data_IF_319131912028
#
_entry.id   IF_319131912028
#
_cell.length_a   1.000
_cell.length_b   1.000
_cell.length_c   1.000
_cell.angle_alpha   90.00
_cell.angle_beta   90.00
_cell.angle_gamma   90.00
#
_symmetry.space_group_name_H-M   'P 1'
#
loop_
_entity.id
_entity.type
_entity.pdbx_description
1 polymer ?
#
# COMPACT_ATOMS: atom_id res chain seq x y z
N UNK A 1 23.64 -6.13 21.33
CA UNK A 1 22.27 -6.59 20.36
C UNK A 1 21.65 -5.33 19.56
N UNK A 2 21.88 -5.52 18.64
CA UNK A 2 21.53 -4.87 17.78
C UNK A 2 19.88 -4.91 17.14
N UNK A 3 18.82 -5.05 17.77
CA UNK A 3 17.59 -4.90 17.67
C UNK A 3 17.17 -5.13 16.13
N UNK A 4 17.24 -5.65 15.07
CA UNK A 4 16.65 -5.66 14.05
C UNK A 4 15.62 -5.49 13.81
N UNK A 5 15.86 -4.07 13.42
CA UNK A 5 14.67 -3.47 13.47
C UNK A 5 13.76 -4.24 12.19
N UNK A 6 12.54 -4.30 12.33
CA UNK A 6 11.79 -4.86 11.22
C UNK A 6 11.60 -3.55 10.60
N UNK A 7 12.47 -3.40 9.31
CA UNK A 7 12.40 -2.14 8.65
C UNK A 7 10.99 -2.88 8.10
N UNK A 8 9.27 -2.54 8.57
CA UNK A 8 8.41 -2.59 7.92
C UNK A 8 8.44 -2.04 6.69
N UNK A 9 8.16 -3.40 6.09
CA UNK A 9 8.53 -3.10 4.57
C UNK A 9 6.95 -2.50 4.46
N UNK A 10 7.16 -1.52 3.94
CA UNK A 10 6.40 -0.29 4.10
C UNK A 10 5.16 -0.31 2.98
N UNK A 11 4.54 -1.15 3.02
CA UNK A 11 3.83 -1.57 2.07
C UNK A 11 2.49 -0.24 2.16
N UNK A 12 1.79 -0.14 0.86
CA UNK A 12 1.04 0.92 0.59
C UNK A 12 -0.33 0.87 1.51
N UNK A 13 -1.01 -0.47 2.22
CA UNK A 13 -2.03 -0.56 3.34
C UNK A 13 -1.73 -0.20 4.62
N UNK A 14 -0.10 -0.33 4.69
CA UNK A 14 0.50 0.51 6.30
C UNK A 14 0.41 1.54 6.31
N UNK A 15 0.96 2.13 5.03
CA UNK A 15 1.16 3.16 5.32
C UNK A 15 -0.28 4.30 4.91
N UNK A 16 -1.37 4.12 4.62
CA UNK A 16 -3.03 4.28 4.32
C UNK A 16 -3.60 3.95 5.88
N UNK A 17 -3.42 2.89 6.30
CA UNK A 17 -3.66 2.83 7.98
C UNK A 17 -3.18 1.76 8.12
N UNK A 18 -2.33 1.79 9.30
CA UNK A 18 -1.14 1.13 9.82
C UNK A 18 -1.91 -0.04 10.98
N UNK A 19 -1.72 -1.73 10.24
CA UNK A 19 -2.33 -2.29 11.46
C UNK A 19 -1.55 -2.96 12.59
N UNK A 20 0.06 -2.71 12.92
CA UNK A 20 0.36 -3.00 13.83
C UNK A 20 0.48 -2.10 14.82
N UNK A 21 0.13 -0.34 14.52
CA UNK A 21 0.07 0.81 15.64
C UNK A 21 -1.33 0.71 16.39
N UNK A 22 -2.24 -0.09 16.90
CA UNK A 22 -3.10 0.19 17.45
C UNK A 22 -3.04 1.67 18.22
N UNK A 23 -3.26 2.48 17.74
CA UNK A 23 -3.50 3.91 19.01
C UNK A 23 -4.79 3.32 19.76
N UNK A 24 -4.28 3.63 21.02
CA UNK A 24 -4.99 3.37 22.27
C UNK A 24 -6.19 3.60 21.67
N UNK A 25 -7.54 2.97 22.55
CA UNK A 25 -8.74 2.80 21.84
C UNK A 25 -9.32 4.65 22.56
N UNK A 26 -9.53 4.97 21.69
CA UNK A 26 -9.93 6.90 22.19
C UNK A 26 -10.82 6.65 23.20
N UNK A 27 -10.52 7.10 24.13
CA UNK A 27 -12.01 7.27 25.14
C UNK A 27 -13.48 7.41 24.18
N UNK A 28 -14.26 6.55 24.27
CA UNK A 28 -15.37 6.57 23.84
C UNK A 28 -16.61 8.08 23.53
N UNK A 29 -15.94 8.50 24.47
CA UNK A 29 -16.25 10.17 24.30
C UNK A 29 -15.54 11.05 23.26
N UNK A 30 -14.58 10.52 22.73
CA UNK A 30 -13.52 11.22 22.23
C UNK A 30 -13.57 10.45 20.07
N UNK A 31 -14.77 9.97 19.92
CA UNK A 31 -14.51 9.58 18.49
C UNK A 31 -14.81 10.94 17.48
N UNK A 32 -13.91 10.69 16.85
CA UNK A 32 -13.76 12.01 15.49
C UNK A 32 -14.21 10.62 14.58
N UNK A 33 -14.89 11.40 13.44
CA UNK A 33 -15.30 10.54 12.25
C UNK A 33 -14.49 10.67 11.42
N UNK A 34 -13.81 9.95 10.93
CA UNK A 34 -12.89 10.18 9.61
C UNK A 34 -13.63 11.46 8.51
N UNK A 35 -12.49 11.97 8.30
CA UNK A 35 -12.84 12.84 6.99
C UNK A 35 -13.37 12.25 5.50
N UNK A 36 -14.32 12.09 5.15
CA UNK A 36 -14.59 11.40 3.91
C UNK A 36 -13.88 11.60 2.92
N UNK A 37 -13.51 12.67 2.69
CA UNK A 37 -12.46 13.57 1.51
C UNK A 37 -11.28 12.81 2.00
N UNK A 38 -10.63 13.03 3.05
CA UNK A 38 -9.13 11.78 3.16
C UNK A 38 -9.13 10.30 2.68
N UNK A 39 -10.60 10.13 3.16
CA UNK A 39 -11.00 8.67 2.75
C UNK A 39 -10.96 7.81 1.09
N UNK A 40 -11.53 9.18 0.56
CA UNK A 40 -11.45 9.35 -0.91
C UNK A 40 -10.77 9.11 -1.35
N UNK A 41 -9.17 10.22 -0.92
CA UNK A 41 -8.36 9.98 -1.74
C UNK A 41 -7.11 9.22 -1.19
N UNK A 42 -7.05 8.51 -0.39
CA UNK A 42 -6.61 6.91 -0.06
C UNK A 42 -7.33 5.82 -0.68
N UNK A 43 -7.95 5.77 -1.10
CA UNK A 43 -9.14 5.00 -2.05
C UNK A 43 -8.41 4.90 -3.25
N UNK A 44 -8.33 6.49 -4.06
CA UNK A 44 -7.79 6.95 -4.99
C UNK A 44 -6.45 6.35 -5.48
N UNK A 45 -5.70 6.49 -4.19
CA UNK A 45 -4.02 6.94 -3.72
C UNK A 45 -3.96 5.09 -4.65
N UNK A 46 -4.63 4.26 -3.12
CA UNK A 46 -4.32 2.50 -3.43
C UNK A 46 -4.69 2.03 -4.82
N UNK A 47 -5.88 2.84 -5.32
CA UNK A 47 -6.30 1.94 -6.60
C UNK A 47 -4.94 2.09 -7.55
N UNK A 48 -4.24 3.07 -8.27
CA UNK A 48 -3.25 3.21 -8.61
C UNK A 48 -2.15 1.84 -7.72
N UNK A 49 -2.21 1.77 -6.93
CA UNK A 49 -1.09 0.59 -6.76
C UNK A 49 -1.56 -0.77 -7.22
N UNK A 50 -2.93 -0.76 -6.64
CA UNK A 50 -3.81 -2.17 -7.46
C UNK A 50 -4.10 -2.11 -9.02
N UNK A 51 -4.54 -1.28 -9.39
CA UNK A 51 -4.64 -0.88 -11.44
C UNK A 51 -3.59 0.07 -12.09
N UNK A 52 -2.63 -0.35 -11.94
CA UNK A 52 -1.76 1.07 -12.08
C UNK A 52 -1.45 1.02 -13.80
N UNK A 53 -1.83 -0.19 -14.58
CA UNK A 53 -1.85 -0.32 -16.46
C UNK A 53 -3.41 0.80 -16.34
N UNK A 54 -4.43 1.30 -15.44
CA UNK A 54 -5.62 1.82 -15.86
C UNK A 54 -4.94 3.68 -15.58
N UNK A 55 -3.83 3.62 -14.52
CA UNK A 55 -3.60 5.06 -14.74
C UNK A 55 -2.41 5.39 -15.42
N UNK A 56 -1.81 4.41 -16.27
CA UNK A 56 -0.84 4.40 -17.40
C UNK A 56 0.54 4.34 -16.67
N UNK A 57 0.58 3.64 -15.48
CA UNK A 57 1.88 3.25 -14.72
C UNK A 57 2.29 1.52 -14.96
N UNK A 58 3.29 1.81 -15.22
CA UNK A 58 4.64 0.11 -15.12
C UNK A 58 3.64 -0.75 -14.68
N UNK A 59 3.61 -1.89 -15.35
CA UNK A 59 3.66 -3.29 -14.43
C UNK A 59 4.90 -4.13 -14.40
N UNK A 60 4.94 -5.27 -13.53
CA UNK A 60 6.06 -6.78 -13.85
C UNK A 60 5.51 -6.87 -15.56
N UNK A 61 4.42 -6.83 -16.12
CA UNK A 61 4.22 -7.18 -17.44
C UNK A 61 4.43 -6.47 -18.37
N UNK A 62 4.69 -5.24 -18.16
CA UNK A 62 4.93 -4.10 -19.16
C UNK A 62 6.59 -3.77 -19.55
N UNK A 63 7.11 -4.30 -18.69
CA UNK A 63 8.38 -4.34 -18.46
C UNK A 63 9.06 -5.06 -19.80
N UNK A 64 9.82 -4.56 -20.80
CA UNK A 64 10.35 -4.78 -22.23
C UNK A 64 11.81 -4.63 -21.62
N UNK A 65 12.64 -6.01 -20.98
CA UNK A 65 13.82 -5.47 -21.32
C UNK A 65 14.83 -5.50 -22.78
N UNK A 66 15.31 -4.35 -22.62
CA UNK A 66 16.62 -4.46 -23.64
C UNK A 66 17.44 -5.14 -23.35
N UNK A 67 18.03 -5.58 -24.83
CA UNK A 67 18.86 -7.06 -24.48
C UNK A 67 20.25 -6.85 -24.41
N UNK A 68 20.54 -5.81 -23.68
CA UNK A 68 21.89 -5.57 -22.85
C UNK A 68 22.15 -4.94 -21.41
N UNK A 69 20.63 -4.86 -20.97
CA UNK A 69 20.76 -4.67 -19.29
C UNK A 69 20.56 -5.57 -18.70
N UNK A 70 21.52 -6.34 -17.50
CA UNK A 70 21.24 -7.12 -16.49
C UNK A 70 19.98 -6.71 -16.12
N UNK A 71 18.98 -7.61 -16.02
CA UNK A 71 17.94 -7.53 -15.63
C UNK A 71 17.58 -7.56 -14.04
N UNK A 72 17.76 -5.66 -14.10
CA UNK A 72 17.50 -5.18 -12.35
C UNK A 72 15.68 -4.95 -13.22
N UNK A 73 14.60 -5.95 -12.46
CA UNK A 73 13.44 -5.96 -12.21
C UNK A 73 13.11 -4.57 -11.26
N UNK A 74 12.43 -3.60 -12.06
CA UNK A 74 11.48 -2.75 -11.36
C UNK A 74 11.52 -3.10 -9.71
N UNK A 75 11.26 -2.34 -8.77
CA UNK A 75 10.69 -2.47 -7.53
C UNK A 75 9.45 -1.78 -7.68
N UNK A 76 8.45 -2.64 -7.75
CA UNK A 76 6.86 -2.33 -7.70
C UNK A 76 6.00 -2.62 -6.16
N UNK A 77 6.98 -2.86 -5.49
CA UNK A 77 5.97 -2.38 -3.73
C UNK A 77 6.11 -0.98 -3.35
N UNK A 78 7.19 -0.40 -3.59
CA UNK A 78 7.18 1.56 -3.57
C UNK A 78 7.02 1.90 -5.02
N UNK A 79 5.91 2.67 -5.01
CA UNK A 79 5.40 3.18 -5.98
C UNK A 79 4.92 4.92 -5.82
N UNK A 80 5.48 5.19 -5.26
CA UNK A 80 4.94 6.54 -4.83
C UNK A 80 6.01 7.78 -5.87
N UNK A 81 7.28 7.49 -6.11
CA UNK A 81 7.63 8.61 -7.39
C UNK A 81 7.19 8.38 -8.65
N UNK A 82 7.04 7.30 -9.04
CA UNK A 82 6.18 6.84 -10.19
C UNK A 82 4.83 7.76 -10.19
N UNK A 83 4.39 7.69 -9.54
CA UNK A 83 2.57 8.08 -9.32
C UNK A 83 2.96 9.53 -8.92
N UNK A 84 3.94 10.22 -8.19
CA UNK A 84 4.25 11.57 -8.09
C UNK A 84 4.68 12.04 -9.78
N UNK A 85 5.45 11.34 -10.24
CA UNK A 85 5.90 11.49 -11.39
C UNK A 85 5.04 11.99 -12.35
N UNK A 86 3.82 10.69 -12.62
CA UNK A 86 2.54 10.88 -13.33
C UNK A 86 1.54 11.90 -13.15
N UNK A 87 1.50 12.17 -12.04
CA UNK A 87 0.78 13.18 -11.73
C UNK A 87 1.33 14.46 -11.72
N UNK A 88 2.66 15.07 -11.57
CA UNK A 88 3.19 16.34 -12.33
C UNK A 88 2.89 16.41 -13.75
N UNK A 89 3.39 15.11 -14.54
CA UNK A 89 3.08 14.80 -15.70
C UNK A 89 2.30 15.58 -16.45
N UNK A 90 0.96 14.67 -16.05
CA UNK A 90 -0.46 14.89 -16.39
C UNK A 90 -0.71 16.33 -15.95
N UNK A 91 0.18 17.35 -15.59
CA UNK A 91 -0.29 18.34 -14.73
C UNK A 91 -0.69 19.78 -16.20
N UNK A 92 -0.03 18.88 -17.29
CA UNK A 92 0.68 19.75 -18.74
C UNK A 92 -0.72 20.28 -20.00
N UNK A 93 -1.29 18.49 -19.58
CA UNK A 93 -1.84 18.30 -20.58
C UNK A 93 -3.55 18.02 -20.38
N UNK A 94 -4.40 17.32 -19.44
CA UNK A 94 -5.50 17.14 -19.31
C UNK A 94 -5.15 16.54 -17.29
N UNK A 95 -5.77 17.23 -16.34
CA UNK A 95 -5.65 17.40 -15.13
C UNK A 95 -6.10 15.73 -14.62
N UNK A 96 -4.96 16.26 -13.05
CA UNK A 96 -5.03 15.44 -12.02
C UNK A 96 -5.43 14.28 -12.42
N UNK A 97 -4.31 12.91 -12.52
CA UNK A 97 -4.78 11.84 -12.72
C UNK A 97 -6.57 11.18 -12.22
N UNK A 98 -7.36 11.33 -13.45
CA UNK A 98 -9.21 11.07 -12.86
C UNK A 98 -8.96 9.78 -12.73
N UNK A 99 -9.49 9.06 -11.75
CA UNK A 99 -10.22 8.19 -11.60
C UNK A 99 -10.81 7.60 -12.45
N UNK A 100 -10.29 6.24 -13.78
CA UNK A 100 -10.67 5.87 -14.81
C UNK A 100 -12.39 5.33 -14.51
N UNK A 101 -13.28 5.71 -15.36
CA UNK A 101 -15.03 5.08 -15.82
C UNK A 101 -14.94 3.83 -14.72
N UNK A 102 -14.36 2.93 -15.34
CA UNK A 102 -13.92 1.49 -14.60
C UNK A 102 -13.68 1.05 -13.30
N UNK A 103 -13.14 2.23 -13.05
CA UNK A 103 -12.11 1.84 -11.18
C UNK A 103 -13.40 2.30 -10.51
N UNK A 104 -14.53 3.27 -10.96
CA UNK A 104 -15.20 4.04 -9.85
C UNK A 104 -16.34 3.00 -9.18
N UNK A 105 -16.95 1.94 -9.63
CA UNK A 105 -17.44 1.10 -8.65
C UNK A 105 -16.73 0.35 -8.32
N UNK A 106 -15.38 0.00 -8.19
CA UNK A 106 -14.09 -0.82 -7.07
C UNK A 106 -13.81 0.19 -6.25
N UNK A 107 -14.15 1.53 -5.84
CA UNK A 107 -13.65 2.16 -4.79
C UNK A 107 -14.02 1.77 -3.50
N UNK A 108 -15.48 1.86 -3.25
CA UNK A 108 -15.73 1.38 -2.00
C UNK A 108 -14.98 -0.27 -2.00
N UNK A 109 -14.87 -1.08 -2.28
CA UNK A 109 -14.30 -2.02 -2.04
C UNK A 109 -12.49 -2.30 -1.45
N UNK A 110 -12.01 -1.21 -2.29
CA UNK A 110 -10.36 -0.46 -1.64
C UNK A 110 -11.06 -0.10 -0.84
N UNK A 111 -11.94 0.45 0.05
CA UNK A 111 -12.38 1.43 1.14
C UNK A 111 -12.18 0.33 2.06
N UNK A 112 -13.15 -0.17 2.06
CA UNK A 112 -13.30 -1.68 2.73
C UNK A 112 -12.12 -2.60 3.09
N UNK A 113 -10.63 -2.47 1.90
CA UNK A 113 -9.69 -3.19 1.82
C UNK A 113 -9.15 -2.30 3.64
N UNK A 114 -8.54 -1.09 3.07
CA UNK A 114 -8.16 -0.46 3.47
C UNK A 114 -8.63 -0.34 5.27
N UNK A 115 -9.85 -0.61 5.58
CA UNK A 115 -10.34 -0.57 6.97
C UNK A 115 -10.39 -2.00 7.07
N UNK A 116 -10.21 -3.03 6.56
CA UNK A 116 -10.35 -4.07 7.29
C UNK A 116 -8.75 -4.31 7.44
N UNK A 117 -7.65 -4.17 6.84
CA UNK A 117 -6.27 -4.47 7.04
C UNK A 117 -6.04 -3.76 8.27
N UNK A 118 -6.26 -2.21 8.57
CA UNK A 118 -6.24 -1.77 9.72
C UNK A 118 -6.48 -2.48 11.53
N UNK A 119 -8.17 -3.35 11.07
CA UNK A 119 -8.43 -3.88 12.10
C UNK A 119 -7.78 -5.39 12.08
N UNK A 120 -7.13 -5.94 11.11
CA UNK A 120 -6.22 -7.26 10.98
C UNK A 120 -5.32 -7.32 11.99
N UNK A 121 -5.81 -8.70 12.69
CA UNK A 121 -4.63 -9.21 13.93
C UNK A 121 -3.62 -9.87 13.25
N UNK A 122 -2.67 -9.13 12.37
CA UNK A 122 -1.75 -10.10 11.95
C UNK A 122 -0.97 -10.68 12.65
N UNK A 123 -0.45 -10.34 14.19
CA UNK A 123 0.13 -11.06 14.89
C UNK A 123 -0.56 -12.16 15.34
N UNK A 124 -2.09 -12.26 16.40
CA UNK A 124 -2.75 -13.30 16.53
C UNK A 124 -3.12 -14.32 15.45
N UNK A 125 -3.09 -13.62 14.10
CA UNK A 125 -3.17 -14.45 12.85
C UNK A 125 -2.06 -15.61 12.64
N UNK A 126 -0.83 -15.09 12.64
CA UNK A 126 0.20 -15.59 12.63
C UNK A 126 0.74 -16.50 13.87
N UNK A 127 0.28 -16.13 14.99
CA UNK A 127 0.52 -16.82 16.30
C UNK A 127 -0.10 -18.19 16.08
N UNK A 128 -1.52 -17.90 15.57
CA UNK A 128 -2.38 -19.05 15.48
C UNK A 128 -2.43 -19.88 14.82
N UNK A 129 -1.73 -19.89 13.02
CA UNK A 129 -1.50 -19.96 12.12
C UNK A 129 -0.09 -20.76 12.33
N UNK A 130 1.04 -20.35 12.34
CA UNK A 130 2.49 -19.80 12.32
C UNK A 130 3.09 -20.12 14.24
N UNK A 131 2.70 -21.06 14.93
CA UNK A 131 3.40 -20.77 16.22
C UNK A 131 4.63 -20.98 16.62
N UNK A 132 5.39 -21.21 15.30
CA UNK A 132 6.75 -21.55 15.62
C UNK A 132 7.57 -20.55 16.43
N UNK A 133 8.28 -20.75 17.37
CA UNK A 133 9.47 -19.16 17.64
C UNK A 133 10.23 -19.69 16.83
N UNK A 134 10.44 -18.83 15.89
CA UNK A 134 11.74 -19.17 14.74
C UNK A 134 13.11 -18.50 16.43
N UNK A 135 13.57 -19.42 16.82
CA UNK A 135 14.82 -19.28 17.09
C UNK A 135 15.71 -19.24 15.89
N UNK A 136 16.14 -18.04 15.78
CA UNK A 136 17.15 -17.92 14.71
C UNK A 136 18.71 -18.83 15.54
N UNK A 137 18.55 -19.97 15.56
CA UNK A 137 20.26 -20.31 16.00
C UNK A 137 21.03 -19.82 15.12
N UNK A 138 22.05 -19.51 15.88
CA UNK A 138 23.18 -18.73 15.08
C UNK A 138 23.67 -20.14 14.78
N UNK A 139 24.52 -20.15 13.53
CA UNK A 139 25.46 -21.52 13.03
C UNK A 139 27.04 -20.33 14.26
N UNK A 140 27.37 -21.54 14.60
CA UNK A 140 28.42 -21.36 15.68
C UNK A 140 29.50 -20.53 14.93
#
# INVERSE_FOLDING_TARGET
MRGLKLTCLADVLNTLNPSYYRKPRADPTVYSDPDAREQAKHVRHLSKYVFPLQYGLSNVFSYVSGTRDVQRQPDYIDREHEIKARLLLHLSVVGRCKTPKRLKDILPLLEKMIWRHGKCGYKPLRDKVCPSKVSIACPP
#
